data_IF_977191320541
#
_entry.id   IF_977191320541
#
_cell.length_a   1.000
_cell.length_b   1.000
_cell.length_c   1.000
_cell.angle_alpha   90.00
_cell.angle_beta   90.00
_cell.angle_gamma   90.00
#
_symmetry.space_group_name_H-M   'P 1'
#
loop_
_entity.id
_entity.type
_entity.pdbx_description
1 polymer ?
#
# COMPACT_ATOMS: atom_id res chain seq x y z
N UNK A 1 -16.74 -5.53 26.45
CA UNK A 1 -15.85 -4.51 24.99
C UNK A 1 -15.49 -3.34 25.32
N UNK A 2 -14.31 -3.16 24.81
CA UNK A 2 -13.34 -2.01 24.78
C UNK A 2 -13.68 -1.34 23.43
N UNK A 3 -13.96 -0.04 23.35
CA UNK A 3 -13.95 0.36 22.34
C UNK A 3 -12.61 1.49 22.40
N UNK A 4 -11.76 1.38 21.36
CA UNK A 4 -10.85 1.96 20.72
C UNK A 4 -10.78 2.81 19.30
N UNK A 5 -10.62 3.88 19.35
CA UNK A 5 -11.28 5.13 18.44
C UNK A 5 -9.54 5.57 18.33
N UNK A 6 -8.94 4.99 17.07
CA UNK A 6 -7.66 5.92 16.74
C UNK A 6 -7.88 7.20 15.79
N UNK A 7 -7.12 8.11 16.13
CA UNK A 7 -7.46 9.62 15.23
C UNK A 7 -6.94 9.94 14.09
N UNK A 8 -6.66 9.23 12.81
CA UNK A 8 -6.51 8.72 11.80
C UNK A 8 -5.45 10.32 11.39
N UNK A 9 -4.65 10.50 12.60
CA UNK A 9 -3.62 11.39 12.28
C UNK A 9 -3.83 12.41 12.81
N UNK A 10 -4.15 13.45 12.47
CA UNK A 10 -5.28 14.66 12.61
C UNK A 10 -6.63 14.35 11.88
N UNK A 11 -7.51 15.75 11.75
CA UNK A 11 -8.68 16.17 12.05
C UNK A 11 -9.10 16.15 9.85
N UNK A 12 -9.60 15.41 9.41
CA UNK A 12 -9.51 15.26 7.92
C UNK A 12 -8.32 14.67 7.66
N UNK A 13 -7.17 13.92 8.13
CA UNK A 13 -5.83 13.75 7.61
C UNK A 13 -5.99 12.55 6.11
N UNK A 14 -5.73 11.23 6.71
CA UNK A 14 -5.53 10.47 5.22
C UNK A 14 -7.12 9.51 4.85
N UNK A 15 -8.04 9.92 5.03
CA UNK A 15 -9.45 8.81 4.73
C UNK A 15 -9.50 7.67 5.53
N UNK A 16 -8.13 7.17 6.28
CA UNK A 16 -8.49 5.89 6.89
C UNK A 16 -7.44 4.87 5.53
N UNK A 17 -6.83 5.74 4.57
CA UNK A 17 -5.55 5.15 3.75
C UNK A 17 -4.33 5.49 4.09
N UNK A 18 -3.29 5.09 3.66
CA UNK A 18 -2.15 5.57 3.63
C UNK A 18 -1.51 5.49 5.31
N UNK A 19 -1.16 6.58 5.91
CA UNK A 19 -0.68 6.92 7.22
C UNK A 19 -1.76 6.79 8.13
N UNK A 20 -3.23 7.02 7.78
CA UNK A 20 -4.49 6.72 8.67
C UNK A 20 -4.68 5.52 8.25
N UNK A 21 -4.30 4.75 7.88
CA UNK A 21 -4.66 2.91 7.84
C UNK A 21 -3.83 2.23 8.87
N UNK A 22 -2.69 2.77 8.59
CA UNK A 22 -1.15 2.66 9.99
C UNK A 22 -1.64 3.15 11.10
N UNK A 23 -2.35 4.51 11.34
CA UNK A 23 -2.51 4.71 12.63
C UNK A 23 -3.40 3.85 13.28
N UNK A 24 -4.72 3.23 12.65
CA UNK A 24 -5.65 2.24 12.64
C UNK A 24 -5.14 0.87 13.46
N UNK A 25 -4.12 0.55 13.34
CA UNK A 25 -3.64 -1.09 12.77
C UNK A 25 -2.49 -0.67 13.88
N UNK A 26 -1.76 0.33 13.88
CA UNK A 26 -1.47 0.80 15.35
C UNK A 26 -2.10 0.43 16.58
N UNK A 27 -2.90 1.72 16.32
CA UNK A 27 -3.81 1.68 18.04
C UNK A 27 -4.08 0.22 18.14
N UNK A 28 -4.66 -0.38 17.07
CA UNK A 28 -5.52 -1.61 17.18
C UNK A 28 -4.16 -2.42 18.23
N UNK A 29 -3.15 -2.43 17.65
CA UNK A 29 -1.94 -3.66 17.89
C UNK A 29 -1.96 -2.86 19.55
N UNK A 30 -1.37 -1.64 19.76
CA UNK A 30 -1.53 -1.23 21.26
C UNK A 30 -2.72 -1.72 22.18
N UNK A 31 -3.47 -1.86 21.70
CA UNK A 31 -5.03 -2.13 22.96
C UNK A 31 -4.82 -3.29 23.13
N UNK A 32 -4.80 -4.09 21.71
CA UNK A 32 -4.84 -5.71 21.69
C UNK A 32 -3.86 -5.80 23.13
N UNK A 33 -2.80 -5.44 22.67
CA UNK A 33 -1.77 -6.11 23.91
C UNK A 33 -2.30 -5.25 25.10
N UNK A 34 -2.70 -3.84 25.64
CA UNK A 34 -2.84 -2.94 26.53
C UNK A 34 -4.01 -3.94 27.39
N UNK A 35 -5.29 -4.26 26.27
CA UNK A 35 -6.22 -4.86 27.00
C UNK A 35 -6.40 -6.51 27.38
N UNK A 36 -5.11 -7.08 26.46
CA UNK A 36 -5.11 -8.89 26.58
C UNK A 36 -6.58 -9.16 25.58
N UNK A 37 -7.06 -8.30 25.04
CA UNK A 37 -8.50 -8.39 23.76
C UNK A 37 -8.06 -10.15 23.42
N UNK A 38 -9.47 -10.37 22.93
CA UNK A 38 -9.12 -11.95 22.18
C UNK A 38 -9.28 -11.60 21.32
N UNK A 39 -8.47 -12.14 20.22
CA UNK A 39 -7.83 -12.11 19.16
C UNK A 39 -9.06 -12.80 18.04
N UNK A 40 -9.89 -13.57 18.25
CA UNK A 40 -10.65 -14.13 17.91
C UNK A 40 -12.47 -13.03 17.94
N UNK A 41 -12.27 -12.29 18.35
CA UNK A 41 -13.26 -11.19 19.15
C UNK A 41 -12.55 -9.84 18.38
N UNK A 42 -12.04 -9.17 17.63
CA UNK A 42 -12.24 -7.73 16.82
C UNK A 42 -12.86 -7.60 16.07
N UNK A 43 -13.43 -6.79 16.32
CA UNK A 43 -14.63 -6.01 15.27
C UNK A 43 -14.07 -4.54 14.89
N UNK A 44 -14.23 -4.28 13.42
CA UNK A 44 -14.21 -2.89 13.08
C UNK A 44 -15.23 -2.30 12.73
N UNK A 45 -15.85 -0.67 12.69
CA UNK A 45 -16.96 -0.30 12.66
C UNK A 45 -16.75 1.33 12.46
N UNK A 46 -17.02 2.21 11.63
CA UNK A 46 -17.16 3.55 11.48
C UNK A 46 -18.08 4.01 10.23
N UNK A 47 -18.42 5.46 11.02
CA UNK A 47 -19.52 6.28 9.72
C UNK A 47 -18.62 7.05 8.91
N UNK A 48 -19.27 7.22 7.55
CA UNK A 48 -19.12 8.07 6.31
C UNK A 48 -17.33 8.24 6.24
N UNK A 49 -16.26 8.77 6.51
CA UNK A 49 -15.02 8.55 5.87
C UNK A 49 -14.79 7.18 6.77
N UNK A 50 -14.77 6.79 8.03
CA UNK A 50 -14.90 5.66 9.37
C UNK A 50 -15.31 4.71 8.29
N UNK A 51 -16.61 4.89 7.88
CA UNK A 51 -16.95 3.57 6.83
C UNK A 51 -17.00 3.16 6.10
N UNK A 52 -15.54 4.16 5.19
CA UNK A 52 -14.92 3.82 4.11
C UNK A 52 -13.74 3.13 4.56
N UNK A 53 -13.18 3.57 5.88
CA UNK A 53 -12.20 3.29 6.59
C UNK A 53 -12.72 1.78 6.71
N UNK A 54 -13.86 1.52 7.02
CA UNK A 54 -14.47 0.04 7.69
C UNK A 54 -13.79 -0.94 6.74
N UNK A 55 -14.19 -0.31 5.17
CA UNK A 55 -13.92 -1.59 4.03
C UNK A 55 -12.37 -1.29 4.03
N UNK A 56 -11.63 -0.54 3.16
CA UNK A 56 -10.52 -0.48 3.04
C UNK A 56 -9.37 -1.34 3.97
N UNK A 57 -9.78 -1.52 5.15
CA UNK A 57 -8.74 -1.75 6.55
C UNK A 57 -9.78 -2.95 6.53
N UNK A 58 -11.12 -3.54 6.29
CA UNK A 58 -11.56 -4.70 6.94
C UNK A 58 -10.92 -5.81 5.56
N UNK A 59 -10.95 -5.14 4.42
CA UNK A 59 -10.07 -5.90 3.31
C UNK A 59 -8.31 -6.11 3.38
N UNK A 60 -7.63 -5.32 3.69
CA UNK A 60 -6.22 -5.31 3.85
C UNK A 60 -6.19 -5.96 4.94
N UNK A 61 -6.84 -5.88 5.66
CA UNK A 61 -6.34 -6.41 7.25
C UNK A 61 -7.67 -7.70 7.32
N UNK A 62 -8.17 -8.69 6.58
CA UNK A 62 -9.42 -9.32 7.09
C UNK A 62 -9.25 -10.33 8.29
N UNK A 63 -7.76 -11.12 8.32
CA UNK A 63 -7.58 -11.58 9.19
C UNK A 63 -7.24 -11.33 10.12
N UNK A 64 -7.85 -10.26 10.88
CA UNK A 64 -7.56 -9.00 12.37
C UNK A 64 -8.94 -8.88 13.03
N UNK A 65 -10.33 -9.24 12.14
CA UNK A 65 -11.60 -9.01 12.51
C UNK A 65 -12.27 -9.68 12.62
N UNK A 66 -13.06 -10.40 13.61
CA UNK A 66 -14.17 -11.70 13.07
C UNK A 66 -15.07 -10.53 12.40
N UNK A 67 -15.98 -9.46 12.27
CA UNK A 67 -16.90 -8.73 11.72
C UNK A 67 -16.15 -7.55 11.93
N UNK A 68 -17.18 -6.95 10.36
CA UNK A 68 -16.36 -5.69 10.11
C UNK A 68 -18.08 -4.75 9.77
N UNK A 69 -18.33 -3.54 10.36
CA UNK A 69 -19.63 -2.99 10.29
C UNK A 69 -19.62 -1.76 10.12
N UNK A 70 -19.34 -1.33 7.98
CA UNK A 70 -19.11 -0.01 7.71
C UNK A 70 -20.63 0.49 7.35
N UNK A 71 -21.06 2.17 8.62
CA UNK A 71 -21.86 2.91 7.71
C UNK A 71 -21.50 4.20 7.32
N UNK A 72 -22.58 4.07 6.45
CA UNK A 72 -22.93 5.75 5.23
C UNK A 72 -21.07 5.88 4.49
N UNK A 73 -20.64 4.34 4.40
CA UNK A 73 -19.37 4.43 3.54
C UNK A 73 -19.57 4.48 1.94
N UNK A 74 -18.13 5.10 1.42
CA UNK A 74 -18.21 4.70 0.38
C UNK A 74 -16.94 3.70 -0.04
N UNK A 75 -17.37 3.17 -1.46
CA UNK A 75 -16.40 1.75 -1.69
C UNK A 75 -15.13 1.97 -2.33
N UNK A 76 -14.72 3.17 -3.03
CA UNK A 76 -13.65 3.44 -3.46
C UNK A 76 -13.68 4.90 -3.55
N UNK A 77 -12.12 5.22 -3.76
CA UNK A 77 -12.02 6.98 -4.05
C UNK A 77 -12.72 7.81 -5.34
N UNK A 78 -13.46 7.12 -6.11
CA UNK A 78 -13.48 7.27 -7.50
C UNK A 78 -15.07 7.55 -7.73
N UNK A 79 -15.55 5.92 -6.69
CA UNK A 79 -16.95 6.24 -6.28
C UNK A 79 -17.58 7.61 -5.81
N UNK A 80 -16.56 8.17 -4.85
CA UNK A 80 -17.03 9.24 -4.10
C UNK A 80 -16.66 10.52 -4.40
N UNK A 81 -17.34 11.68 -4.54
CA UNK A 81 -16.47 13.35 -4.49
C UNK A 81 -16.39 13.20 -6.17
N UNK A 82 -16.72 12.49 -7.67
CA UNK A 82 -16.61 12.83 -8.37
C UNK A 82 -14.76 12.98 -9.30
N UNK A 83 -13.85 12.45 -8.40
CA UNK A 83 -12.55 12.18 -9.17
C UNK A 83 -12.36 11.89 -10.14
N UNK A 84 -11.50 13.12 -11.46
CA UNK A 84 -11.12 12.06 -12.43
C UNK A 84 -10.74 10.87 -12.86
N UNK A 85 -10.91 10.27 -13.56
CA UNK A 85 -10.62 8.49 -13.63
C UNK A 85 -9.22 8.80 -14.78
N UNK A 86 -8.21 8.32 -14.74
CA UNK A 86 -7.43 8.01 -15.39
C UNK A 86 -7.79 7.68 -17.15
N UNK A 87 -6.97 8.26 -17.98
CA UNK A 87 -7.49 7.39 -19.46
C UNK A 87 -6.73 6.32 -20.08
N UNK A 88 -7.36 5.15 -19.34
CA UNK A 88 -7.08 3.62 -19.69
C UNK A 88 -6.78 3.36 -21.12
N UNK A 89 -7.34 3.86 -22.13
CA UNK A 89 -7.40 4.04 -23.23
C UNK A 89 -5.21 4.13 -23.53
N UNK A 90 -4.92 4.91 -22.46
CA UNK A 90 -3.31 5.08 -23.12
C UNK A 90 -2.57 4.24 -22.21
N UNK A 91 -1.18 3.66 -22.60
CA UNK A 91 -0.79 2.46 -21.82
C UNK A 91 -0.20 4.01 -20.21
N UNK A 92 0.25 4.71 -20.63
CA UNK A 92 0.46 5.90 -19.16
C UNK A 92 -0.79 5.77 -18.52
N UNK A 93 -2.03 6.14 -18.79
CA UNK A 93 -2.87 6.06 -18.21
C UNK A 93 -3.48 4.62 -17.66
N UNK A 94 -3.06 3.49 -18.31
CA UNK A 94 -3.31 2.14 -17.31
C UNK A 94 -2.11 1.85 -16.46
N UNK A 95 -0.94 2.77 -16.67
CA UNK A 95 0.51 2.42 -15.44
C UNK A 95 -0.25 3.13 -14.19
N UNK A 96 -0.72 4.41 -14.46
CA UNK A 96 -1.13 5.54 -13.24
C UNK A 96 -2.32 4.69 -12.62
N UNK A 97 -3.49 4.13 -13.28
CA UNK A 97 -4.73 3.88 -12.56
C UNK A 97 -4.28 2.85 -11.85
N UNK A 98 -3.33 1.71 -12.49
CA UNK A 98 -2.24 0.93 -11.75
C UNK A 98 -2.11 0.91 -10.33
N UNK A 99 -1.37 2.06 -10.34
CA UNK A 99 -0.81 2.75 -8.99
C UNK A 99 -1.70 3.03 -7.94
N UNK A 100 -3.11 3.36 -8.77
CA UNK A 100 -4.33 3.82 -7.78
C UNK A 100 -4.91 2.51 -7.20
N UNK A 101 -4.62 1.21 -7.42
CA UNK A 101 -5.38 0.19 -7.15
C UNK A 101 -5.58 0.58 -5.59
N UNK A 102 -4.66 0.29 -4.78
CA UNK A 102 -4.73 0.51 -3.47
C UNK A 102 -5.51 1.00 -3.02
N UNK A 103 -6.85 2.12 -3.78
CA UNK A 103 -7.68 3.08 -3.23
C UNK A 103 -8.84 2.27 -3.69
N UNK A 104 -8.91 0.88 -4.75
CA UNK A 104 -9.69 -0.07 -5.23
C UNK A 104 -10.05 -1.31 -4.20
N UNK A 105 -10.36 -1.23 -3.61
CA UNK A 105 -11.45 -1.78 -2.29
C UNK A 105 -11.86 -3.10 -3.13
N UNK A 106 -12.67 -3.18 -3.71
CA UNK A 106 -13.38 -4.56 -4.23
C UNK A 106 -12.25 -5.17 -5.31
N UNK A 107 -11.09 -4.83 -5.15
CA UNK A 107 -10.22 -5.72 -6.10
C UNK A 107 -9.77 -6.97 -5.27
N UNK A 108 -9.62 -6.92 -3.88
CA UNK A 108 -9.72 -7.38 -2.73
C UNK A 108 -11.49 -8.30 -2.16
N UNK A 109 -11.86 -8.12 -2.77
CA UNK A 109 -13.71 -8.41 -2.18
C UNK A 109 -13.63 -9.87 -1.55
N UNK A 110 -12.53 -11.04 -1.94
CA UNK A 110 -12.51 -12.05 -1.45
C UNK A 110 -11.93 -12.22 0.03
N UNK A 111 -11.33 -11.48 0.30
CA UNK A 111 -11.15 -10.92 1.91
C UNK A 111 -12.41 -10.77 2.86
N UNK A 112 -13.33 -10.78 2.46
CA UNK A 112 -14.77 -10.42 3.34
C UNK A 112 -15.58 -11.63 3.65
N UNK A 113 -15.51 -12.71 2.77
CA UNK A 113 -15.91 -14.36 2.99
C UNK A 113 -15.99 -14.45 4.06
N UNK A 114 -14.95 -14.82 4.39
CA UNK A 114 -14.50 -15.27 5.97
C UNK A 114 -14.76 -14.57 7.26
N UNK A 115 -15.56 -13.26 6.57
CA UNK A 115 -15.90 -12.23 7.82
C UNK A 115 -17.54 -12.00 8.10
N UNK A 116 -17.94 -11.54 9.22
CA UNK A 116 -19.43 -10.99 9.42
C UNK A 116 -19.26 -9.85 9.02
N UNK A 117 -19.80 -9.40 7.76
CA UNK A 117 -20.46 -8.11 7.28
C UNK A 117 -21.54 -7.23 7.77
N UNK A 118 -21.90 -6.42 8.19
CA UNK A 118 -23.08 -5.36 8.71
C UNK A 118 -23.01 -4.20 7.96
N UNK A 119 -23.95 -3.99 7.03
CA UNK A 119 -23.57 -2.40 6.34
C UNK A 119 -25.21 -1.92 6.70
N UNK A 120 -24.99 -0.78 7.53
CA UNK A 120 -25.58 0.16 7.68
C UNK A 120 -25.95 1.67 7.15
N UNK A 121 -26.90 2.09 6.52
CA UNK A 121 -27.70 3.12 5.54
C UNK A 121 -28.16 3.86 6.08
N UNK A 122 -28.70 5.09 5.37
CA UNK A 122 -30.02 6.14 5.76
C UNK A 122 -30.46 6.62 3.86
N UNK A 123 -31.61 5.56 3.99
CA UNK A 123 -32.35 5.82 2.35
C UNK A 123 -32.49 7.03 1.67
N UNK A 124 -31.88 8.05 2.82
CA UNK A 124 -32.03 9.94 2.04
C UNK A 124 -30.78 10.30 1.97
N UNK A 125 -29.52 9.38 2.34
CA UNK A 125 -28.32 10.03 2.23
C UNK A 125 -27.99 10.73 1.40
N UNK A 126 -27.80 11.72 1.37
CA UNK A 126 -27.45 12.79 0.10
C UNK A 126 -26.03 13.49 -0.25
N UNK A 127 -25.24 12.92 1.06
CA UNK A 127 -23.81 12.81 1.11
C UNK A 127 -22.66 12.02 0.22
N UNK A 128 -22.99 10.90 1.07
CA UNK A 128 -22.75 9.25 0.70
C UNK A 128 -24.02 8.75 -0.06
N UNK A 129 -24.08 8.59 -1.25
CA UNK A 129 -25.27 8.08 -1.71
C UNK A 129 -25.65 6.78 -1.44
N UNK A 130 -27.01 6.11 -0.97
CA UNK A 130 -26.88 5.32 -0.04
C UNK A 130 -27.12 3.87 -1.61
N UNK A 131 -26.80 4.13 -2.52
CA UNK A 131 -26.15 3.65 -3.65
C UNK A 131 -24.48 2.54 -3.53
N UNK A 132 -23.99 3.52 -2.90
CA UNK A 132 -22.83 2.83 -2.40
C UNK A 132 -22.60 1.46 -1.26
N UNK A 133 -23.76 1.72 -1.15
CA UNK A 133 -24.06 0.49 0.40
C UNK A 133 -25.19 -0.48 -0.34
N UNK A 134 -25.97 -0.10 -1.40
CA UNK A 134 -26.49 -0.85 -1.77
C UNK A 134 -25.90 -1.89 -3.53
N UNK A 135 -24.41 -0.99 -3.86
CA UNK A 135 -23.91 -1.75 -4.49
C UNK A 135 -22.88 -2.80 -4.02
N UNK A 136 -22.22 -2.46 -2.63
CA UNK A 136 -21.57 -3.63 -1.54
C UNK A 136 -22.66 -4.33 -1.51
N UNK A 137 -23.31 -4.37 -0.77
CA UNK A 137 -24.15 -5.67 -0.62
C UNK A 137 -24.57 -6.23 -1.80
N UNK A 138 -25.09 -5.64 -3.44
CA UNK A 138 -24.88 -6.52 -4.32
C UNK A 138 -23.72 -7.70 -4.79
N UNK A 139 -22.61 -7.06 -4.48
CA UNK A 139 -21.23 -7.68 -4.48
C UNK A 139 -21.29 -8.96 -3.68
N UNK A 140 -21.75 -8.66 -2.66
CA UNK A 140 -21.54 -9.49 -1.48
C UNK A 140 -22.12 -10.45 -1.06
N UNK A 141 -23.59 -9.90 -0.56
CA UNK A 141 -24.80 -11.23 0.25
C UNK A 141 -24.50 -12.43 -0.36
N UNK A 142 -24.69 -12.34 -1.29
CA UNK A 142 -24.64 -14.19 -2.12
C UNK A 142 -23.44 -14.98 -1.75
N UNK A 143 -22.48 -14.29 -1.14
CA UNK A 143 -21.45 -15.52 -0.91
C UNK A 143 -21.01 -14.86 0.95
N UNK A 144 -21.91 -15.08 1.54
CA UNK A 144 -21.64 -14.67 3.09
C UNK A 144 -22.88 -15.62 4.21
N UNK A 145 -22.03 -16.36 5.00
CA UNK A 145 -22.82 -17.11 5.81
C UNK A 145 -23.43 -15.75 6.82
N UNK A 146 -22.41 -14.79 7.30
CA UNK A 146 -22.91 -14.01 7.99
C UNK A 146 -22.65 -12.64 7.72
N UNK A 147 -23.91 -12.46 6.78
CA UNK A 147 -24.12 -11.20 6.44
C UNK A 147 -25.45 -10.15 6.51
N UNK A 148 -25.34 -8.85 7.15
CA UNK A 148 -26.85 -8.41 7.42
C UNK A 148 -26.65 -6.76 6.76
N UNK A 149 -27.61 -6.24 6.37
CA UNK A 149 -27.95 -5.06 5.74
C UNK A 149 -29.25 -4.37 6.20
N UNK A 150 -28.32 -3.20 6.56
CA UNK A 150 -30.31 -2.12 7.08
C UNK A 150 -30.27 -0.61 6.34
N UNK A 151 -31.03 -0.40 5.72
CA UNK A 151 -31.52 1.06 5.31
C UNK A 151 -32.29 1.44 6.15
N UNK A 152 -32.09 2.62 6.71
CA UNK A 152 -32.81 3.31 7.98
C UNK A 152 -34.03 4.17 7.39
N UNK A 153 -34.92 4.33 6.81
CA UNK A 153 -35.80 4.55 6.34
C UNK A 153 -36.14 6.59 7.02
N UNK A 154 -36.22 7.34 5.22
CA UNK A 154 -36.09 8.67 5.75
C UNK A 154 -34.83 9.26 6.27
N UNK A 155 -33.86 8.74 6.69
CA UNK A 155 -32.82 8.94 7.31
C UNK A 155 -31.92 9.73 5.98
N UNK A 156 -31.00 11.15 6.31
CA UNK A 156 -29.96 10.75 5.38
C UNK A 156 -28.77 10.83 5.75
N UNK A 157 -27.51 11.14 5.71
CA UNK A 157 -26.45 11.59 6.30
C UNK A 157 -25.56 10.52 7.80
N UNK A 158 -26.33 11.69 8.70
CA UNK A 158 -26.52 11.48 9.97
C UNK A 158 -27.72 11.28 11.00
N UNK A 159 -28.33 10.14 11.68
CA UNK A 159 -29.42 10.54 12.11
C UNK A 159 -28.93 10.26 13.58
N UNK A 160 -28.08 10.42 14.18
CA UNK A 160 -27.55 10.18 15.54
C UNK A 160 -26.63 9.11 15.81
N UNK A 161 -26.83 8.76 17.34
CA UNK A 161 -25.93 7.98 17.58
C UNK A 161 -25.68 6.93 17.04
N UNK A 162 -26.95 5.71 16.71
CA UNK A 162 -27.73 4.86 15.55
C UNK A 162 -26.70 4.48 14.64
N UNK A 163 -26.13 6.23 13.76
CA UNK A 163 -25.27 5.33 12.57
C UNK A 163 -23.64 4.38 13.29
N UNK A 164 -23.23 4.51 14.11
CA UNK A 164 -22.64 3.69 15.11
C UNK A 164 -22.91 2.89 16.05
N UNK A 165 -23.75 3.05 17.09
CA UNK A 165 -24.56 2.40 17.86
C UNK A 165 -25.67 1.26 17.83
N UNK A 166 -25.93 0.74 16.37
CA UNK A 166 -26.70 -0.08 15.88
C UNK A 166 -26.94 -1.23 16.35
N UNK A 167 -28.30 -1.41 17.25
CA UNK A 167 -28.02 -3.08 18.26
C UNK A 167 -27.81 -4.34 17.10
N UNK A 168 -28.62 -4.58 15.97
CA UNK A 168 -28.25 -5.56 15.64
C UNK A 168 -26.89 -5.78 14.90
N UNK A 169 -26.07 -4.59 14.58
CA UNK A 169 -24.62 -4.54 14.84
C UNK A 169 -23.89 -5.37 15.83
N UNK A 170 -24.16 -4.34 16.63
CA UNK A 170 -23.53 -5.10 18.15
C UNK A 170 -23.94 -6.60 18.29
N UNK A 171 -25.00 -7.25 17.72
CA UNK A 171 -25.71 -8.42 17.97
C UNK A 171 -24.68 -9.30 17.18
N UNK A 172 -24.74 -9.16 15.86
CA UNK A 172 -23.56 -9.45 14.96
C UNK A 172 -22.17 -9.51 15.59
N UNK A 173 -21.20 -8.58 16.06
CA UNK A 173 -20.12 -8.51 16.55
C UNK A 173 -20.29 -9.83 17.99
N UNK A 174 -21.39 -9.92 18.73
CA UNK A 174 -20.87 -10.89 19.94
C UNK A 174 -20.87 -12.14 19.39
N UNK A 175 -21.69 -12.64 18.73
CA UNK A 175 -21.61 -13.80 17.90
C UNK A 175 -20.62 -14.82 17.13
N UNK A 176 -19.85 -13.34 16.40
CA UNK A 176 -18.86 -13.67 15.29
C UNK A 176 -17.59 -13.65 15.77
N UNK A 177 -16.81 -14.62 15.19
CA UNK A 177 -15.64 -15.46 15.44
C UNK A 177 -14.26 -15.50 13.91
N UNK A 178 -13.48 -15.24 14.46
CA UNK A 178 -12.63 -15.27 13.27
C UNK A 178 -11.45 -16.92 13.89
N UNK A 179 -11.16 -17.84 13.25
CA UNK A 179 -10.47 -18.82 13.29
C UNK A 179 -9.01 -18.37 12.88
N UNK A 180 -8.09 -18.36 13.51
CA UNK A 180 -6.58 -17.78 13.72
C UNK A 180 -5.71 -19.02 12.48
N UNK A 181 -6.79 -20.14 12.68
CA UNK A 181 -5.64 -21.44 12.63
C UNK A 181 -6.59 -22.01 11.68
N UNK A 182 -7.25 -21.34 10.58
CA UNK A 182 -8.71 -21.46 9.28
C UNK A 182 -7.06 -22.60 8.50
N UNK A 183 -8.05 -24.11 8.44
CA UNK A 183 -6.80 -25.08 7.26
C UNK A 183 -6.97 -24.70 6.09
N UNK A 184 -7.82 -23.30 5.71
CA UNK A 184 -7.70 -23.08 4.66
C UNK A 184 -7.91 -21.58 4.61
N UNK A 185 -7.10 -20.96 3.43
CA UNK A 185 -6.67 -19.67 3.49
C UNK A 185 -6.91 -18.87 2.31
N UNK A 186 -8.10 -17.88 1.98
CA UNK A 186 -8.50 -17.19 0.62
C UNK A 186 -7.81 -15.94 1.03
N UNK A 187 -6.84 -15.41 0.47
CA UNK A 187 -5.81 -14.02 0.61
C UNK A 187 -5.42 -13.51 -0.52
N UNK A 188 -6.47 -12.62 -0.54
CA UNK A 188 -6.06 -11.23 -1.85
C UNK A 188 -5.23 -10.12 -1.43
N UNK A 189 -4.10 -9.43 -1.93
CA UNK A 189 -3.75 -7.94 -2.09
C UNK A 189 -3.07 -7.53 -3.40
N UNK A 190 -3.11 -6.10 -3.02
CA UNK A 190 -2.80 -5.35 -4.17
C UNK A 190 -1.66 -4.94 -3.76
N UNK A 191 -0.85 -5.05 -2.63
CA UNK A 191 0.29 -4.20 -2.24
C UNK A 191 0.96 -5.52 -1.26
N UNK A 192 1.31 -5.92 -1.57
CA UNK A 192 2.15 -6.43 -0.30
C UNK A 192 3.27 -5.64 0.71
N UNK A 193 3.43 -4.72 0.80
CA UNK A 193 3.97 -3.62 0.84
C UNK A 193 3.14 -2.57 2.10
N UNK A 194 1.55 -3.34 2.09
CA UNK A 194 0.04 -2.48 3.13
C UNK A 194 0.39 -3.75 3.86
N UNK A 195 -0.18 -5.06 3.42
CA UNK A 195 -0.80 -6.59 4.24
C UNK A 195 -0.14 -7.29 3.12
N UNK A 196 0.54 -8.20 3.25
CA UNK A 196 1.52 -9.43 2.98
C UNK A 196 1.06 -10.27 3.48
N UNK A 197 -0.32 -10.26 4.37
CA UNK A 197 0.26 -11.67 5.39
C UNK A 197 -1.42 -11.75 6.41
N UNK A 198 -1.93 -13.07 5.26
CA UNK A 198 -3.37 -13.45 6.52
C UNK A 198 -2.91 -14.94 6.97
N UNK A 199 -3.18 -15.26 7.83
CA UNK A 199 -2.98 -16.19 9.08
C UNK A 199 -1.47 -16.84 9.00
N UNK A 200 -1.88 -17.90 8.40
CA UNK A 200 -0.38 -18.94 8.09
C UNK A 200 0.29 -18.33 6.94
N UNK A 201 -0.22 -17.94 5.66
CA UNK A 201 -0.08 -17.60 4.36
C UNK A 201 0.28 -15.66 4.31
N UNK A 202 1.71 -15.49 3.73
CA UNK A 202 2.36 -14.08 3.10
C UNK A 202 2.25 -14.58 1.79
N UNK A 203 2.04 -13.49 1.34
CA UNK A 203 2.58 -12.93 -0.69
C UNK A 203 3.49 -11.96 0.00
N UNK A 204 4.99 -12.63 -0.81
CA UNK A 204 6.24 -11.79 -0.54
C UNK A 204 6.18 -10.76 -1.70
N UNK A 205 5.86 -11.44 -2.97
CA UNK A 205 6.15 -10.44 -4.12
C UNK A 205 5.22 -10.74 -5.16
N UNK A 206 5.07 -10.13 -6.11
CA UNK A 206 3.95 -10.07 -7.32
C UNK A 206 4.76 -9.98 -8.38
N UNK A 207 4.26 -10.88 -9.15
CA UNK A 207 4.60 -10.52 -10.97
C UNK A 207 4.29 -9.08 -11.23
N UNK A 208 2.87 -8.69 -11.17
CA UNK A 208 2.61 -7.13 -11.84
C UNK A 208 2.70 -6.78 -10.46
N UNK A 209 3.57 -5.42 -10.49
CA UNK A 209 3.00 -4.46 -9.08
C UNK A 209 1.89 -3.93 -9.36
N UNK A 210 1.07 -4.29 -8.00
CA UNK A 210 0.03 -3.06 -8.05
C UNK A 210 -1.81 -3.60 -8.62
N UNK A 211 -1.48 -5.36 -8.93
CA UNK A 211 -2.55 -5.86 -9.36
C UNK A 211 -3.22 -6.72 -8.46
N UNK A 212 -4.00 -7.30 -8.42
CA UNK A 212 -4.63 -7.80 -7.47
C UNK A 212 -3.66 -9.70 -7.34
N UNK A 213 -2.98 -9.84 -6.55
CA UNK A 213 -2.06 -11.11 -6.02
C UNK A 213 -3.34 -11.95 -5.57
N UNK A 214 -3.15 -13.05 -5.57
CA UNK A 214 -4.18 -14.12 -4.69
C UNK A 214 -3.74 -15.46 -4.25
N UNK A 215 -3.52 -15.71 -3.02
CA UNK A 215 -3.43 -17.50 -2.71
C UNK A 215 -4.52 -17.87 -1.98
N UNK A 216 -5.14 -18.82 -2.93
CA UNK A 216 -6.09 -19.72 -2.25
C UNK A 216 -5.19 -21.29 -1.71
N UNK A 217 -5.27 -21.52 -0.21
CA UNK A 217 -4.60 -22.50 0.30
C UNK A 217 -5.08 -23.27 1.48
N UNK A 218 -5.13 -24.21 0.86
CA UNK A 218 -5.84 -25.50 1.66
C UNK A 218 -5.11 -26.63 2.24
N UNK A 219 -4.99 -26.96 3.87
CA UNK A 219 -4.40 -27.78 4.25
C UNK A 219 -5.13 -29.00 4.37
N UNK A 220 -4.68 -30.33 3.55
CA UNK A 220 -5.26 -31.52 3.47
C UNK A 220 -4.77 -32.74 4.49
N UNK A 221 -5.29 -32.49 5.56
CA UNK A 221 -4.72 -33.67 6.83
C UNK A 221 -4.94 -34.79 6.90
N UNK A 222 -5.82 -35.00 5.24
CA UNK A 222 -5.83 -36.91 5.27
C UNK A 222 -4.53 -37.55 5.10
N UNK A 223 -3.88 -36.59 3.91
CA UNK A 223 -2.29 -36.60 2.84
C UNK A 223 -1.21 -35.63 3.57
N UNK A 224 -1.61 -35.16 4.63
CA UNK A 224 -0.44 -33.82 5.16
C UNK A 224 0.78 -33.41 4.28
N UNK A 225 -0.65 -32.41 3.35
CA UNK A 225 -0.18 -31.61 1.98
C UNK A 225 -1.05 -30.41 2.56
N UNK A 226 -0.05 -29.10 1.92
CA UNK A 226 -0.62 -28.18 1.65
C UNK A 226 -1.06 -27.58 0.33
N UNK A 227 -2.26 -27.88 0.04
CA UNK A 227 -2.47 -27.13 -1.66
C UNK A 227 -2.41 -26.01 -1.68
N UNK A 228 -1.83 -25.12 -3.11
CA UNK A 228 -1.44 -23.41 -2.94
C UNK A 228 -1.99 -23.26 -4.16
N UNK A 229 -2.95 -22.35 -4.56
CA UNK A 229 -2.86 -21.32 -5.84
C UNK A 229 -3.00 -20.02 -5.73
N UNK A 230 -1.40 -20.03 -5.89
CA UNK A 230 -1.02 -18.81 -6.63
C UNK A 230 -1.68 -17.73 -7.63
N UNK A 231 -1.70 -16.78 -7.97
CA UNK A 231 -2.25 -15.81 -8.89
C UNK A 231 -1.79 -14.48 -8.61
N UNK A 232 -0.37 -13.65 -9.42
CA UNK A 232 0.15 -12.57 -9.57
C UNK A 232 0.99 -12.44 -8.46
N UNK A 233 1.62 -13.58 -8.75
CA UNK A 233 2.67 -13.69 -7.45
C UNK A 233 3.84 -14.53 -7.78
N UNK A 234 4.98 -13.68 -7.43
CA UNK A 234 6.60 -13.89 -7.56
C UNK A 234 6.80 -15.16 -6.68
N UNK A 235 6.62 -15.28 -4.84
CA UNK A 235 7.44 -15.69 -4.06
C UNK A 235 6.10 -15.51 -3.04
N UNK A 236 5.79 -16.67 -2.30
CA UNK A 236 5.08 -16.46 -1.36
C UNK A 236 5.85 -17.36 0.17
N UNK A 237 5.27 -17.51 1.21
CA UNK A 237 6.13 -17.89 2.43
C UNK A 237 4.69 -18.48 3.31
N UNK A 238 4.94 -19.90 4.16
CA UNK A 238 3.95 -20.51 4.57
C UNK A 238 4.28 -20.14 6.25
N UNK A 239 3.45 -20.15 7.20
CA UNK A 239 4.01 -20.40 8.55
C UNK A 239 3.23 -22.17 8.52
N UNK A 240 4.21 -23.18 7.99
CA UNK A 240 3.47 -24.16 8.01
C UNK A 240 3.29 -24.87 9.39
N UNK A 241 4.21 -24.10 10.69
CA UNK A 241 4.47 -24.83 12.17
C UNK A 241 2.57 -24.80 12.55
N UNK A 242 1.48 -24.23 12.65
CA UNK A 242 0.71 -24.42 12.64
C UNK A 242 -0.50 -26.05 12.45
N UNK A 243 0.57 -26.44 11.22
CA UNK A 243 -0.10 -27.77 11.49
C UNK A 243 0.77 -28.89 12.00
N UNK A 244 1.66 -28.70 12.76
CA UNK A 244 2.28 -29.40 13.21
C UNK A 244 2.08 -29.56 14.94
N UNK A 245 2.44 -30.72 15.49
CA UNK A 245 1.69 -31.34 17.01
C UNK A 245 3.01 -32.22 17.42
N UNK A 246 2.31 -32.40 18.73
CA UNK A 246 3.37 -33.56 19.66
C UNK A 246 3.99 -35.36 18.61
N UNK A 247 2.14 -35.78 18.01
CA UNK A 247 2.12 -36.90 17.42
C UNK A 247 2.38 -36.72 16.00
N UNK A 248 2.63 -35.17 15.16
CA UNK A 248 2.36 -35.12 13.72
C UNK A 248 3.95 -33.64 13.78
N UNK A 249 5.14 -34.17 14.23
CA UNK A 249 6.37 -32.70 14.29
C UNK A 249 6.88 -32.31 13.09
N UNK A 250 6.54 -33.21 12.08
CA UNK A 250 7.08 -32.40 10.78
C UNK A 250 6.35 -31.47 10.15
N UNK A 251 6.31 -30.68 9.26
CA UNK A 251 5.10 -29.81 8.63
C UNK A 251 5.35 -30.42 7.57
N UNK A 252 3.90 -29.94 7.01
CA UNK A 252 3.29 -30.70 6.10
C UNK A 252 4.04 -30.63 4.51
N UNK A 253 4.29 -31.07 3.40
CA UNK A 253 4.82 -30.59 1.92
C UNK A 253 3.61 -30.45 1.34
N UNK A 254 4.11 -29.23 0.83
CA UNK A 254 3.70 -28.08 -0.18
C UNK A 254 3.57 -28.48 -1.70
N UNK A 255 2.12 -28.40 -2.40
CA UNK A 255 1.94 -28.44 -3.65
C UNK A 255 1.64 -27.34 -4.28
N UNK A 256 2.28 -26.71 -5.11
CA UNK A 256 1.31 -25.61 -5.53
C UNK A 256 1.09 -26.05 -7.05
N UNK A 257 0.15 -24.82 -7.73
CA UNK A 257 -1.05 -25.23 -8.61
C UNK A 257 -0.24 -25.41 -9.78
N UNK A 258 -0.43 -26.47 -10.84
CA UNK A 258 0.88 -26.57 -12.24
C UNK A 258 1.94 -27.27 -12.03
N UNK A 259 2.40 -27.71 -10.67
CA UNK A 259 3.82 -28.52 -10.44
C UNK A 259 3.01 -29.50 -10.51
N UNK A 260 3.64 -30.49 -10.90
CA UNK A 260 4.12 -32.15 -10.51
C UNK A 260 4.82 -32.67 -9.23
N UNK A 261 4.21 -33.00 -8.16
CA UNK A 261 4.93 -33.97 -7.02
C UNK A 261 4.58 -32.31 -5.80
N UNK A 262 5.81 -32.70 -5.09
CA UNK A 262 5.28 -31.37 -3.32
C UNK A 262 6.82 -31.00 -3.13
N UNK A 263 6.89 -29.95 -2.69
CA UNK A 263 7.83 -29.19 -2.16
C UNK A 263 8.01 -29.29 -0.74
N UNK A 264 9.54 -29.45 0.32
CA UNK A 264 9.56 -29.24 1.24
C UNK A 264 9.89 -27.65 1.82
N UNK A 265 9.70 -27.15 2.88
CA UNK A 265 10.49 -25.49 2.97
C UNK A 265 9.07 -24.81 3.58
N UNK A 266 9.48 -23.42 3.88
CA UNK A 266 8.18 -22.25 4.08
C UNK A 266 8.27 -20.98 2.91
N UNK A 267 9.18 -21.04 2.50
CA UNK A 267 9.43 -20.07 1.21
C UNK A 267 9.31 -20.77 -0.07
N UNK A 268 8.67 -19.70 -0.94
CA UNK A 268 9.08 -20.58 -2.45
C UNK A 268 9.12 -19.55 -3.82
N UNK A 269 9.54 -19.35 -4.32
CA UNK A 269 9.73 -18.94 -5.41
C UNK A 269 9.42 -19.28 -6.75
N UNK A 270 8.79 -18.34 -7.48
CA UNK A 270 8.46 -18.80 -9.15
C UNK A 270 9.42 -18.94 -10.03
N UNK A 271 9.87 -19.62 -10.49
CA UNK A 271 10.98 -19.96 -11.44
C UNK A 271 10.42 -19.63 -13.06
N UNK A 272 9.52 -20.39 -13.33
CA UNK A 272 8.66 -19.76 -14.50
C UNK A 272 7.05 -20.14 -14.61
N UNK A 273 6.47 -20.08 -15.66
CA UNK A 273 5.35 -20.33 -15.47
C UNK A 273 4.49 -21.31 -15.04
N UNK A 274 5.35 -22.50 -14.89
CA UNK A 274 5.12 -23.74 -14.11
C UNK A 274 5.95 -24.56 -12.98
N UNK A 275 6.83 -23.44 -12.79
CA UNK A 275 8.12 -23.97 -11.94
C UNK A 275 7.84 -23.46 -10.38
N UNK A 276 8.02 -23.85 -9.51
CA UNK A 276 8.08 -23.56 -8.31
C UNK A 276 9.77 -23.74 -7.62
N UNK A 277 10.47 -23.12 -6.87
CA UNK A 277 11.11 -24.12 -6.42
C UNK A 277 11.35 -23.68 -4.68
N UNK A 278 11.33 -24.31 -3.72
CA UNK A 278 11.63 -23.96 -2.18
C UNK A 278 13.06 -23.38 -1.87
N UNK A 279 13.21 -21.94 -1.61
CA UNK A 279 14.23 -21.31 -1.65
C UNK A 279 14.49 -20.49 -0.15
N UNK A 280 15.57 -19.83 -0.73
CA UNK A 280 15.62 -18.73 0.27
C UNK A 280 15.30 -17.35 0.40
N UNK A 281 14.52 -16.64 1.11
CA UNK A 281 14.01 -15.01 0.51
C UNK A 281 15.29 -14.44 0.40
N UNK A 282 15.23 -13.61 -1.25
CA UNK A 282 16.46 -12.92 -1.67
C UNK A 282 16.44 -11.68 -0.65
N UNK A 283 17.46 -10.94 0.18
CA UNK A 283 17.10 -9.80 1.34
C UNK A 283 17.60 -8.67 0.10
N UNK A 284 18.02 -8.92 -1.03
CA UNK A 284 18.34 -7.56 -1.76
C UNK A 284 17.24 -6.96 -2.79
N UNK A 285 16.12 -8.21 -3.22
CA UNK A 285 15.11 -7.98 -3.79
C UNK A 285 14.03 -7.35 -2.95
N UNK A 286 13.14 -6.98 -3.57
CA UNK A 286 12.14 -6.41 -3.50
C UNK A 286 10.78 -7.40 -2.47
N UNK A 287 10.51 -6.46 -1.38
CA UNK A 287 9.77 -7.37 0.03
C UNK A 287 8.76 -6.46 0.22
N UNK A 288 7.27 -7.39 1.42
CA UNK A 288 7.01 -6.72 1.82
C UNK A 288 7.26 -5.29 2.83
N UNK A 289 8.62 -5.17 3.27
CA UNK A 289 9.57 -4.35 4.06
C UNK A 289 9.89 -3.12 2.79
N UNK A 290 9.90 -3.25 1.67
CA UNK A 290 10.24 -2.44 0.36
C UNK A 290 10.14 -2.83 -0.46
N UNK A 291 8.63 -2.45 -0.73
CA UNK A 291 7.84 -3.22 -1.85
C UNK A 291 7.91 -2.49 -3.48
N UNK A 292 8.05 -1.00 -3.37
CA UNK A 292 9.09 -0.04 -3.72
C UNK A 292 7.83 1.26 -4.54
N UNK A 293 6.99 1.48 -4.48
CA UNK A 293 5.79 2.57 -4.31
C UNK A 293 6.37 4.18 -4.06
N UNK A 294 6.74 4.59 -4.56
CA UNK A 294 7.34 6.31 -4.19
C UNK A 294 6.96 6.39 -2.25
N UNK A 295 5.81 6.30 -1.91
CA UNK A 295 5.44 6.53 -0.50
C UNK A 295 6.05 5.60 0.45
N UNK A 296 6.16 4.02 0.08
CA UNK A 296 6.93 3.41 0.61
C UNK A 296 7.67 3.63 1.27
N UNK A 297 9.24 4.61 0.91
CA UNK A 297 9.74 5.47 0.89
C UNK A 297 9.83 6.40 2.55
N UNK A 298 8.15 6.49 2.80
CA UNK A 298 7.81 7.79 3.83
C UNK A 298 7.60 6.85 5.16
N UNK A 299 7.76 5.41 5.55
CA UNK A 299 7.12 4.84 6.22
C UNK A 299 8.38 4.91 7.55
N UNK A 300 9.53 4.58 7.33
CA UNK A 300 10.77 4.38 8.29
C UNK A 300 11.12 5.29 8.64
N UNK A 301 10.60 5.99 9.58
CA UNK A 301 11.41 7.17 10.38
C UNK A 301 12.27 8.21 9.54
N UNK A 302 11.67 9.01 8.29
CA UNK A 302 12.23 9.15 6.93
C UNK A 302 13.00 10.61 7.83
N UNK A 303 14.17 10.83 6.98
CA UNK A 303 15.40 12.16 6.95
C UNK A 303 14.94 12.94 5.74
N UNK A 304 15.14 14.24 5.74
CA UNK A 304 15.04 14.92 4.65
C UNK A 304 16.37 15.25 4.46
N UNK A 305 17.50 15.11 3.33
CA UNK A 305 18.71 15.50 3.28
C UNK A 305 18.91 16.42 1.86
N UNK A 306 19.02 17.89 2.16
CA UNK A 306 19.04 19.24 1.17
C UNK A 306 20.06 19.37 0.35
N UNK A 307 20.31 19.13 -0.96
CA UNK A 307 21.06 19.02 -1.88
C UNK A 307 21.81 20.83 -1.44
N UNK A 308 23.17 21.21 -1.18
CA UNK A 308 23.68 22.30 -0.98
C UNK A 308 25.25 22.59 -2.36
N UNK A 309 24.93 21.52 -3.24
CA UNK A 309 26.07 21.71 -4.32
C UNK A 309 25.85 22.66 -5.46
N UNK A 310 24.40 22.49 -5.53
CA UNK A 310 23.51 22.95 -6.98
C UNK A 310 23.93 24.76 -6.78
N UNK A 311 23.48 25.59 -7.98
CA UNK A 311 23.44 26.79 -8.20
C UNK A 311 22.28 27.10 -6.69
N UNK A 312 22.92 28.64 -6.69
CA UNK A 312 22.16 29.57 -5.20
C UNK A 312 20.66 29.19 -5.53
N UNK A 313 20.24 29.01 -6.44
CA UNK A 313 18.75 28.91 -6.72
C UNK A 313 17.78 27.71 -6.43
N UNK A 314 18.61 26.36 -6.89
CA UNK A 314 18.82 24.59 -6.54
C UNK A 314 18.80 24.56 -4.79
N UNK A 315 19.46 25.31 -4.22
CA UNK A 315 20.08 25.11 -3.16
C UNK A 315 18.91 25.96 -2.05
N UNK A 316 18.15 26.72 -2.69
CA UNK A 316 17.22 27.38 -2.43
C UNK A 316 16.00 26.88 -2.27
N UNK A 317 15.50 26.41 -3.14
CA UNK A 317 14.57 25.47 -3.52
C UNK A 317 14.59 24.31 -3.04
N UNK A 318 15.91 23.48 -2.50
CA UNK A 318 15.92 22.28 -1.71
C UNK A 318 15.72 22.53 -0.74
N UNK A 319 16.18 23.73 -0.08
CA UNK A 319 15.69 23.94 1.48
C UNK A 319 14.41 24.39 1.66
N UNK A 320 13.76 24.92 0.78
CA UNK A 320 12.37 25.46 0.77
C UNK A 320 11.11 24.01 0.66
N UNK A 321 11.41 23.59 -0.52
CA UNK A 321 10.67 22.57 -0.68
C UNK A 321 10.66 21.13 0.46
N UNK A 322 12.33 20.78 0.77
CA UNK A 322 12.10 20.09 2.17
C UNK A 322 11.31 20.29 3.60
N UNK A 323 11.17 22.00 3.77
CA UNK A 323 10.58 22.41 4.72
C UNK A 323 9.45 22.33 4.46
N UNK A 324 8.53 22.84 3.32
CA UNK A 324 7.33 22.71 3.03
C UNK A 324 6.71 21.46 2.90
N UNK A 325 7.42 20.25 2.73
CA UNK A 325 6.91 19.21 2.94
C UNK A 325 6.99 18.11 4.24
N UNK A 326 8.01 18.60 5.36
CA UNK A 326 8.42 18.24 6.15
C UNK A 326 6.93 19.23 7.33
N UNK A 327 6.76 20.90 7.11
CA UNK A 327 5.08 21.04 7.33
C UNK A 327 3.76 20.78 6.99
N UNK A 328 3.54 20.40 5.73
CA UNK A 328 2.79 19.43 5.28
C UNK A 328 2.53 17.77 5.84
N UNK A 329 3.90 17.31 6.62
CA UNK A 329 3.68 16.04 6.62
C UNK A 329 3.12 16.47 8.46
N UNK A 330 3.95 17.53 8.90
CA UNK A 330 3.37 17.62 10.05
C UNK A 330 1.82 18.25 10.59
N UNK A 331 1.14 18.44 9.09
CA UNK A 331 -0.28 19.26 9.57
C UNK A 331 -0.97 17.99 9.38
N UNK A 332 -0.83 17.40 8.12
CA UNK A 332 -1.32 15.74 7.90
C UNK A 332 -1.06 14.83 8.90
N UNK A 333 0.04 14.36 9.08
CA UNK A 333 0.32 13.23 8.89
C UNK A 333 0.42 13.36 10.59
N UNK A 334 0.22 14.57 11.55
CA UNK A 334 0.96 14.50 13.07
C UNK A 334 2.19 14.18 13.31
N UNK A 335 3.27 14.01 11.89
CA UNK A 335 4.69 13.11 12.15
C UNK A 335 5.80 14.75 11.97
N UNK A 336 7.42 14.50 12.38
CA UNK A 336 7.88 15.31 12.01
C UNK A 336 9.00 14.52 11.28
N UNK A 337 9.71 15.66 10.55
CA UNK A 337 10.78 15.11 9.21
C UNK A 337 12.02 16.11 9.66
N UNK A 338 13.19 15.21 10.41
CA UNK A 338 14.25 16.09 10.35
C UNK A 338 14.93 16.65 9.31
N UNK A 339 15.65 17.68 9.07
CA UNK A 339 16.51 18.22 7.86
C UNK A 339 17.69 18.35 8.07
N UNK A 340 18.60 17.92 7.45
CA UNK A 340 20.08 17.99 7.64
C UNK A 340 20.33 18.46 5.60
N UNK A 341 22.01 19.25 5.90
CA UNK A 341 22.40 19.32 4.78
C UNK A 341 22.97 17.71 4.26
N UNK A 342 23.18 17.76 2.79
CA UNK A 342 24.21 16.65 1.82
C UNK A 342 25.43 17.01 2.90
N UNK A 343 26.03 17.62 3.41
CA UNK A 343 27.37 17.82 3.74
C UNK A 343 27.52 17.33 5.34
N UNK A 344 26.24 17.52 6.08
CA UNK A 344 26.58 17.50 7.49
C UNK A 344 25.67 15.69 7.52
N UNK A 345 25.39 14.97 6.79
CA UNK A 345 24.48 13.67 6.27
C UNK A 345 25.68 12.80 6.45
N UNK A 346 25.68 11.91 7.24
CA UNK A 346 26.71 10.75 7.48
C UNK A 346 25.72 9.75 6.65
N UNK A 347 25.54 8.48 5.30
CA UNK A 347 25.29 7.89 4.69
C UNK A 347 25.06 6.47 5.38
N UNK A 348 26.22 6.32 6.25
CA UNK A 348 26.40 4.92 7.44
C UNK A 348 25.46 4.96 8.71
N UNK A 349 25.55 6.22 8.98
CA UNK A 349 24.86 6.61 10.24
C UNK A 349 23.35 6.06 10.11
N UNK A 350 22.92 5.53 11.22
CA UNK A 350 21.19 5.07 11.00
C UNK A 350 20.80 4.46 9.99
N UNK A 351 21.43 3.25 9.38
CA UNK A 351 20.88 2.76 8.14
C UNK A 351 19.14 2.20 7.81
N UNK A 352 18.41 1.75 8.74
CA UNK A 352 17.07 1.43 9.00
C UNK A 352 15.88 2.90 9.17
N UNK A 353 17.01 4.39 8.68
CA UNK A 353 16.19 5.74 8.82
C UNK A 353 15.98 5.45 6.75
N UNK A 354 14.49 5.54 6.60
CA UNK A 354 14.79 6.12 4.86
C UNK A 354 14.78 7.81 4.57
N UNK A 355 15.77 7.99 4.24
CA UNK A 355 16.42 9.47 3.24
C UNK A 355 15.07 9.84 2.01
N UNK A 356 15.10 10.74 2.03
CA UNK A 356 14.72 11.75 1.10
C UNK A 356 15.79 13.15 0.74
N UNK A 357 16.11 12.61 -0.84
CA UNK A 357 17.10 13.46 -1.09
C UNK A 357 16.39 14.35 -2.21
N UNK A 358 16.45 15.69 -1.54
CA UNK A 358 15.87 17.08 -2.33
C UNK A 358 17.32 17.64 -3.70
N UNK A 359 16.83 17.29 -4.43
CA UNK A 359 17.74 17.74 -5.48
C UNK A 359 18.26 16.33 -6.98
N UNK A 360 19.23 16.66 -7.09
CA UNK A 360 20.00 15.55 -8.37
C UNK A 360 21.38 15.74 -7.85
N UNK A 361 21.67 13.85 -8.55
CA UNK A 361 23.36 14.39 -8.29
C UNK A 361 24.15 14.91 -8.25
N UNK A 362 24.06 16.13 -9.34
CA UNK A 362 24.86 17.32 -9.27
C UNK A 362 24.56 18.09 -8.15
N UNK A 363 23.63 18.33 -7.36
CA UNK A 363 23.70 19.37 -6.21
C UNK A 363 23.18 18.58 -4.72
N UNK A 364 23.30 17.21 -5.03
CA UNK A 364 23.40 16.79 -3.72
C UNK A 364 24.33 15.56 -3.67
N UNK A 365 25.53 16.13 -2.35
CA UNK A 365 26.77 15.24 -2.43
C UNK A 365 26.30 13.91 -1.85
N UNK A 366 25.18 13.66 -1.33
CA UNK A 366 24.63 11.89 -0.70
C UNK A 366 24.55 11.02 -2.03
N UNK A 367 24.15 11.77 -3.15
CA UNK A 367 23.60 10.91 -4.47
C UNK A 367 24.21 9.65 -4.32
N UNK A 368 25.81 9.92 -4.72
CA UNK A 368 26.50 9.04 -4.70
C UNK A 368 26.71 7.61 -4.15
N UNK A 369 26.25 7.94 -2.60
CA UNK A 369 26.38 7.00 -1.48
C UNK A 369 25.19 6.41 -1.36
N UNK A 370 24.26 6.89 -1.75
CA UNK A 370 22.77 6.21 -1.73
C UNK A 370 22.21 5.43 -3.45
N UNK A 371 22.68 6.52 -3.80
CA UNK A 371 21.77 5.93 -5.23
C UNK A 371 22.87 6.14 -6.57
N UNK A 372 24.30 5.97 -6.11
CA UNK A 372 25.26 5.30 -7.35
C UNK A 372 25.04 4.36 -8.21
N UNK A 373 24.06 3.23 -7.70
CA UNK A 373 23.87 2.36 -8.50
C UNK A 373 22.61 1.88 -8.98
N UNK A 374 21.65 3.05 -8.41
CA UNK A 374 20.42 3.46 -9.11
C UNK A 374 20.53 2.67 -10.46
N UNK A 375 19.07 2.28 -11.05
CA UNK A 375 19.09 2.27 -12.76
C UNK A 375 18.62 3.40 -13.57
N UNK A 376 17.96 4.00 -12.40
CA UNK A 376 17.77 5.98 -12.83
C UNK A 376 18.88 7.11 -12.38
N UNK A 377 19.38 7.90 -12.93
CA UNK A 377 20.24 8.98 -13.02
C UNK A 377 19.57 10.37 -12.86
N UNK A 378 19.83 11.34 -12.11
CA UNK A 378 19.17 12.49 -12.17
C UNK A 378 20.37 13.31 -11.98
N UNK A 379 20.77 14.38 -13.03
CA UNK A 379 21.67 15.24 -12.89
C UNK A 379 21.32 17.01 -13.89
N UNK A 380 21.89 17.18 -14.08
CA UNK A 380 21.87 18.81 -14.48
C UNK A 380 21.73 18.90 -16.01
N UNK A 381 20.30 18.98 -16.19
CA UNK A 381 20.19 19.13 -18.30
C UNK A 381 19.74 17.46 -18.53
N UNK A 382 19.63 16.54 -17.67
CA UNK A 382 20.03 14.99 -18.01
C UNK A 382 18.77 14.01 -16.93
N UNK A 383 17.98 13.20 -17.31
CA UNK A 383 17.73 12.27 -16.41
C UNK A 383 17.98 10.93 -17.76
N UNK A 384 19.05 10.13 -17.01
CA UNK A 384 19.03 8.56 -17.60
C UNK A 384 18.47 7.45 -16.90
N UNK A 385 17.61 6.52 -17.76
CA UNK A 385 17.18 5.29 -17.10
C UNK A 385 18.14 4.19 -17.77
N UNK A 386 18.58 3.51 -17.20
CA UNK A 386 19.27 2.42 -17.90
C UNK A 386 20.19 2.76 -19.41
N UNK A 387 20.11 2.59 -20.08
CA UNK A 387 21.28 2.93 -21.39
C UNK A 387 20.58 4.78 -22.40
N UNK A 388 19.51 4.72 -21.73
CA UNK A 388 18.52 6.08 -22.48
C UNK A 388 18.32 7.28 -21.80
N UNK A 389 18.24 8.22 -22.43
CA UNK A 389 18.27 9.27 -21.51
C UNK A 389 17.68 10.54 -22.33
N UNK A 390 17.52 11.23 -21.28
CA UNK A 390 16.03 12.56 -21.68
C UNK A 390 17.33 13.67 -21.56
N UNK A 391 17.63 14.24 -22.69
CA UNK A 391 18.68 15.67 -22.33
C UNK A 391 17.33 16.88 -22.37
N UNK A 392 17.15 16.67 -21.34
CA UNK A 392 16.04 18.03 -20.94
C UNK A 392 16.32 18.60 -19.46
N UNK A 393 16.17 19.77 -19.11
CA UNK A 393 16.66 20.62 -18.39
C UNK A 393 15.01 20.91 -17.67
N UNK A 394 13.96 20.40 -17.53
CA UNK A 394 12.80 21.07 -17.11
C UNK A 394 12.13 20.10 -16.47
N UNK A 395 12.80 18.74 -16.38
CA UNK A 395 11.64 17.37 -15.86
C UNK A 395 12.00 17.38 -14.32
N UNK A 396 10.86 17.08 -13.93
CA UNK A 396 10.50 17.06 -12.66
C UNK A 396 10.77 15.00 -11.80
N UNK A 397 11.09 14.78 -11.26
CA UNK A 397 11.24 13.41 -10.64
C UNK A 397 10.97 13.44 -8.93
N UNK A 398 9.61 12.27 -9.52
CA UNK A 398 10.03 11.40 -7.83
C UNK A 398 10.21 10.05 -8.37
N UNK A 399 11.05 9.53 -7.30
CA UNK A 399 11.44 7.91 -7.45
C UNK A 399 11.91 7.05 -5.93
N UNK A 400 11.61 5.89 -5.44
CA UNK A 400 11.93 5.52 -4.42
C UNK A 400 12.79 4.18 -5.15
N UNK A 401 13.58 4.20 -4.23
CA UNK A 401 14.99 2.73 -4.25
C UNK A 401 15.68 2.53 -3.08
N UNK A 402 15.66 1.48 -3.05
CA UNK A 402 16.51 0.69 -1.87
C UNK A 402 17.57 1.43 -1.00
N UNK A 403 17.41 1.67 0.33
CA UNK A 403 18.74 2.16 1.02
C UNK A 403 19.73 1.10 0.68
N UNK A 404 20.88 1.46 0.71
CA UNK A 404 21.94 0.65 0.84
C UNK A 404 22.02 0.02 2.25
N UNK A 405 22.17 -1.26 2.77
CA UNK A 405 22.34 -1.45 4.18
C UNK A 405 21.67 -1.49 5.29
N UNK A 406 20.52 -1.30 4.43
CA UNK A 406 19.19 -1.85 4.91
C UNK A 406 18.12 -3.02 4.77
N UNK A 407 17.47 -3.44 5.80
CA UNK A 407 16.36 -4.65 5.02
C UNK A 407 15.10 -3.85 4.89
N UNK A 408 14.69 -2.77 5.25
CA UNK A 408 13.61 -1.99 5.54
C UNK A 408 13.47 -0.46 5.03
N UNK A 409 14.41 0.13 4.80
CA UNK A 409 15.08 1.34 4.60
C UNK A 409 15.07 2.14 2.84
N UNK A 410 14.04 3.20 2.91
CA UNK A 410 14.54 3.20 1.53
C UNK A 410 15.23 4.75 1.39
N UNK A 411 15.53 5.51 -0.29
CA UNK A 411 15.64 6.63 -0.57
C UNK A 411 14.77 7.41 -1.14
N UNK A 412 14.21 8.22 -1.26
CA UNK A 412 13.03 8.77 -1.71
C UNK A 412 14.03 10.06 -2.57
N UNK A 413 13.35 10.12 -4.25
CA UNK A 413 14.02 11.73 -4.74
C UNK A 413 12.92 12.24 -4.78
N UNK A 414 12.93 13.57 -4.54
CA UNK A 414 12.35 14.64 -4.87
C UNK A 414 13.06 15.69 -5.66
N UNK A 415 13.06 15.93 -6.88
CA UNK A 415 14.22 16.39 -7.54
C UNK A 415 13.93 16.98 -9.01
N UNK A 416 15.04 16.98 -9.63
CA UNK A 416 14.50 17.30 -11.31
C UNK A 416 16.16 17.68 -11.54
N UNK A 417 15.93 17.49 -13.13
CA UNK A 417 17.44 17.77 -14.15
C UNK A 417 18.14 19.08 -14.26
N UNK A 418 16.77 20.08 -13.77
CA UNK A 418 17.26 21.43 -13.49
C UNK A 418 16.16 22.29 -12.46
N UNK A 419 16.68 23.42 -12.07
CA UNK A 419 15.70 24.48 -11.34
C UNK A 419 14.22 24.51 -12.09
N UNK A 420 13.45 24.34 -13.06
CA UNK A 420 12.46 24.32 -13.92
C UNK A 420 11.36 22.52 -13.15
N UNK A 421 12.75 21.69 -13.34
CA UNK A 421 11.73 20.63 -13.23
C UNK A 421 12.01 20.67 -11.85
N UNK A 422 13.03 20.84 -10.66
CA UNK A 422 12.80 20.90 -9.58
C UNK A 422 11.61 21.48 -9.14
N UNK A 423 11.01 22.76 -9.46
CA UNK A 423 9.85 23.42 -8.99
C UNK A 423 8.46 22.74 -9.78
N UNK A 424 8.55 21.84 -10.84
CA UNK A 424 7.42 20.74 -11.09
C UNK A 424 7.05 20.18 -9.80
N UNK A 425 7.85 19.63 -9.31
CA UNK A 425 7.46 18.54 -8.52
C UNK A 425 6.99 19.60 -6.48
N UNK A 426 6.64 20.86 -6.96
CA UNK A 426 6.05 21.58 -5.88
C UNK A 426 4.79 21.63 -5.73
N UNK A 427 4.13 21.00 -6.72
CA UNK A 427 2.72 20.57 -6.42
C UNK A 427 2.31 19.13 -6.70
N UNK A 428 3.19 18.30 -6.64
CA UNK A 428 2.85 16.89 -6.41
C UNK A 428 2.65 16.37 -5.36
N UNK A 429 1.13 15.74 -5.24
CA UNK A 429 0.54 15.54 -3.85
C UNK A 429 1.09 14.43 -3.04
N UNK A 430 2.15 14.15 -2.53
CA UNK A 430 2.82 12.98 -2.47
C UNK A 430 2.12 12.44 -0.62
N UNK A 431 1.98 13.76 0.03
CA UNK A 431 1.11 13.22 1.56
C UNK A 431 -0.51 13.23 1.40
N UNK A 432 -1.08 12.62 0.47
CA UNK A 432 -2.51 13.30 -0.05
C UNK A 432 -3.10 11.66 -0.03
N UNK A 433 -4.33 11.26 0.44
CA UNK A 433 -4.45 10.23 0.06
C UNK A 433 -5.20 10.04 -1.69
N UNK A 434 -5.68 8.60 -1.54
CA UNK A 434 -6.69 8.75 -3.18
C UNK A 434 -5.19 8.94 -4.13
N UNK A 435 -3.42 9.67 -4.05
CA UNK A 435 -3.03 10.06 -4.97
C UNK A 435 -1.79 8.51 -4.95
N UNK A 436 -1.60 8.11 -5.96
CA UNK A 436 -0.66 7.18 -6.13
C UNK A 436 0.27 6.97 -6.69
N UNK A 437 1.62 7.30 -6.44
CA UNK A 437 2.48 6.89 -7.26
C UNK A 437 3.48 5.91 -7.51
N UNK A 438 4.04 5.33 -8.96
CA UNK A 438 4.41 4.37 -8.91
C UNK A 438 5.86 4.31 -8.00
N UNK A 439 7.47 2.89 -8.66
CA UNK A 439 8.43 3.29 -8.03
C UNK A 439 8.98 4.54 -8.35
N UNK A 440 8.81 5.04 -9.70
CA UNK A 440 9.16 6.41 -10.43
C UNK A 440 8.36 6.82 -11.50
N UNK A 441 8.41 8.39 -11.25
CA UNK A 441 7.39 9.32 -12.30
C UNK A 441 8.50 10.40 -12.49
N UNK A 442 8.65 9.89 -13.71
CA UNK A 442 8.76 11.87 -14.45
C UNK A 442 7.91 12.73 -15.08
N UNK A 443 7.69 13.89 -14.72
CA UNK A 443 7.00 15.06 -15.66
C UNK A 443 7.61 16.28 -15.82
N UNK A 444 6.96 16.73 -16.75
CA UNK A 444 7.50 18.17 -17.04
C UNK A 444 6.30 19.52 -16.81
N UNK A 445 6.58 20.39 -16.94
CA UNK A 445 5.54 21.79 -16.64
C UNK A 445 4.41 21.27 -16.95
N UNK A 446 4.00 21.13 -18.32
CA UNK A 446 3.12 20.55 -18.84
C UNK A 446 1.70 19.57 -18.24
N UNK A 447 2.36 18.78 -17.24
CA UNK A 447 1.35 18.41 -16.40
C UNK A 447 0.25 19.25 -15.49
N UNK A 448 1.15 20.46 -15.27
CA UNK A 448 -0.42 21.56 -14.85
C UNK A 448 -1.47 22.23 -15.71
N UNK A 449 -0.73 21.67 -17.23
CA UNK A 449 -1.61 22.80 -18.35
C UNK A 449 -2.67 21.25 -18.91
N UNK A 450 -1.93 20.24 -19.00
CA UNK A 450 -2.82 18.51 -19.94
C UNK A 450 -2.99 17.50 -19.20
N UNK A 451 -2.48 17.50 -17.15
CA UNK A 451 -2.81 16.81 -16.82
C UNK A 451 -1.76 15.58 -17.53
N UNK A 452 -2.37 14.37 -17.27
CA UNK A 452 -1.87 13.08 -17.52
C UNK A 452 -0.60 12.98 -18.57
N UNK A 453 -1.34 14.19 -19.46
CA UNK A 453 -0.86 14.32 -20.88
C UNK A 453 0.75 14.89 -20.63
N UNK A 454 1.22 15.52 -19.87
CA UNK A 454 2.62 16.26 -19.18
C UNK A 454 3.18 15.03 -18.58
N UNK A 455 2.54 13.91 -17.98
CA UNK A 455 4.24 13.00 -17.54
C UNK A 455 4.94 12.10 -18.94
N UNK A 456 6.08 11.87 -18.13
CA UNK A 456 7.15 11.85 -19.54
C UNK A 456 7.61 10.63 -20.00
N UNK A 457 7.21 9.97 -18.19
CA UNK A 457 7.36 8.68 -17.72
C UNK A 457 7.46 7.87 -16.53
N UNK A 458 6.94 6.94 -16.27
CA UNK A 458 6.51 6.14 -15.10
C UNK A 458 6.56 4.77 -14.99
N UNK A 459 6.90 3.96 -14.08
CA UNK A 459 7.13 2.75 -13.92
C UNK A 459 7.39 2.17 -12.65
N UNK A 460 7.39 0.59 -12.23
CA UNK A 460 7.46 -0.25 -11.61
C UNK A 460 9.31 -1.02 -11.76
N UNK A 461 9.87 -0.44 -10.51
CA UNK A 461 11.42 -1.38 -11.18
C UNK A 461 11.04 -3.08 -10.80
N UNK A 462 12.25 -3.86 -11.72
CA UNK A 462 11.72 -5.78 -11.48
C UNK A 462 12.33 -5.88 -9.80
N UNK A 463 11.52 -6.83 -9.18
CA UNK A 463 11.91 -7.68 -8.14
C UNK A 463 13.32 -7.61 -7.78
N UNK A 464 14.32 -7.17 -8.16
CA UNK A 464 15.52 -6.87 -8.14
C UNK A 464 16.03 -5.41 -8.02
N UNK A 465 15.14 -4.76 -8.48
CA UNK A 465 15.31 -3.01 -8.15
C UNK A 465 15.88 -2.68 -9.49
N UNK A 466 16.27 -3.64 -10.51
CA UNK A 466 16.92 -3.52 -12.03
C UNK A 466 15.01 -2.49 -12.62
N UNK A 467 15.81 -2.13 -13.79
CA UNK A 467 14.60 -0.82 -14.33
C UNK A 467 13.48 -1.86 -14.75
N UNK A 468 13.77 -3.05 -15.19
CA UNK A 468 12.86 -3.79 -15.32
C UNK A 468 11.74 -3.53 -16.73
N UNK A 469 10.64 -4.20 -17.02
CA UNK A 469 10.05 -3.99 -18.43
C UNK A 469 8.94 -3.17 -18.00
N UNK A 470 8.49 -3.00 -16.64
CA UNK A 470 7.03 -2.45 -16.34
C UNK A 470 7.00 -0.75 -16.36
N UNK A 471 7.34 -0.12 -17.40
CA UNK A 471 7.82 1.46 -17.40
C UNK A 471 7.18 1.67 -18.58
N UNK A 472 6.22 2.83 -18.82
CA UNK A 472 6.34 3.49 -19.83
C UNK A 472 6.78 5.25 -20.11
N UNK A 473 7.65 5.07 -21.17
CA UNK A 473 8.41 6.08 -21.48
C UNK A 473 7.63 7.06 -22.83
N UNK A 474 7.15 8.22 -22.83
CA UNK A 474 6.64 8.69 -24.03
C UNK A 474 8.02 9.18 -24.78
N UNK A 475 7.52 9.12 -26.35
CA UNK A 475 7.97 9.03 -27.02
C UNK A 475 7.47 10.52 -27.37
N UNK A 476 8.77 11.76 -27.13
CA UNK A 476 8.38 13.49 -27.29
C UNK A 476 8.12 13.81 -29.18
#
# INVERSE_FOLDING_TARGET
MYIVAPTNRRPFGFDWEDWGRLDAIEVLDIASELFNADPARVYLSGHSMGGHGTWTIGAYHAGRFAAIAPSAGWRDFWSYGGGAEYDTETEMGRLLDRAANVSRTLLMEHNYFDLGVYILHGDADDNVPVEQARFMRDQLADSHDNFGYYEQPGAGHWWGNRCVDWAPMFAMFDYSRIDPAAPRVDFTTVDPGIASKRAWVTIDQQLVAREASRVVAEYDRANHVVHVEPSNVASLSLDLSVFTSEDQPEAPSVQLAGMDGTLNGSHFTRVDETTWVASDADPAAKSPARNGPFKDALRHDMLAVVGTAGTPDENAWALAKARYDAESFWYRGNGSIDIVRDTDFDPSAEPDRSVILYGNASSNAAWGALLGDAPIQVANGKITLGSDGMDRNDLGILMAYPRPGSDVAMVAVIGGSGIVGMRTTDQFPFVTSGVHYPDWFIASPEIYLKADAGVVGAGFFGLDWSLGEDFVIRDD
#
